data_IF_323362499249
#
_entry.id   IF_323362499249
#
_cell.length_a   1.000
_cell.length_b   1.000
_cell.length_c   1.000
_cell.angle_alpha   90.00
_cell.angle_beta   90.00
_cell.angle_gamma   90.00
#
_symmetry.space_group_name_H-M   'P 1'
#
loop_
_entity.id
_entity.type
_entity.pdbx_description
1 polymer ?
#
# COMPACT_ATOMS: atom_id res chain seq x y z
N UNK A 1 -8.87 -13.02 11.29
CA UNK A 1 -9.92 -13.46 10.24
C UNK A 1 -10.09 -12.13 9.52
N UNK A 2 -9.58 -11.50 8.10
CA UNK A 2 -10.25 -10.60 7.98
C UNK A 2 -11.37 -10.52 7.39
N UNK A 3 -12.87 -9.54 8.48
CA UNK A 3 -14.55 -9.51 8.54
C UNK A 3 -14.30 -8.41 7.57
N UNK A 4 -15.55 -8.97 6.23
CA UNK A 4 -15.76 -8.34 5.84
C UNK A 4 -17.66 -8.03 5.88
N UNK A 5 -17.69 -6.44 6.08
CA UNK A 5 -19.29 -6.68 6.32
C UNK A 5 -19.92 -5.86 5.38
N UNK A 6 -20.65 -6.20 5.13
CA UNK A 6 -21.32 -4.81 3.26
C UNK A 6 -22.79 -4.41 3.43
N UNK A 7 -23.74 -5.36 5.02
CA UNK A 7 -24.89 -5.33 5.16
C UNK A 7 -25.25 -3.61 5.08
N UNK A 8 -24.75 -2.96 4.84
CA UNK A 8 -24.78 -1.23 5.11
C UNK A 8 -24.77 -0.53 3.92
N UNK A 9 -24.09 -1.22 2.56
CA UNK A 9 -24.10 -1.29 1.21
C UNK A 9 -25.49 -1.80 0.78
N UNK A 10 -25.11 -2.96 1.09
CA UNK A 10 -26.07 -3.83 0.22
C UNK A 10 -27.85 -3.17 0.70
N UNK A 11 -28.03 -2.24 1.12
CA UNK A 11 -29.60 -1.70 1.11
C UNK A 11 -29.53 -0.70 -0.12
N UNK A 12 -28.61 -0.15 -0.69
CA UNK A 12 -28.30 0.39 -1.71
C UNK A 12 -28.88 -0.25 -2.58
N UNK A 13 -28.76 -1.48 -3.31
CA UNK A 13 -28.53 -2.66 -4.56
C UNK A 13 -29.79 -3.22 -3.80
N UNK A 14 -30.15 -3.90 -5.31
CA UNK A 14 -31.50 -4.71 -4.90
C UNK A 14 -30.57 -6.27 -5.09
N UNK A 15 -31.66 -6.86 -4.17
CA UNK A 15 -30.87 -8.94 -4.07
C UNK A 15 -30.45 -8.68 -5.97
N UNK A 16 -31.34 -9.14 -6.61
CA UNK A 16 -31.42 -9.54 -7.90
C UNK A 16 -29.92 -8.57 -8.87
N UNK A 17 -29.75 -7.40 -8.51
CA UNK A 17 -28.41 -6.93 -9.03
C UNK A 17 -27.08 -7.69 -8.55
N UNK A 18 -27.28 -7.21 -7.23
CA UNK A 18 -26.31 -7.68 -6.31
C UNK A 18 -26.09 -9.46 -6.40
N UNK A 19 -26.91 -10.23 -7.15
CA UNK A 19 -26.81 -11.81 -7.30
C UNK A 19 -26.12 -11.85 -8.57
N UNK A 20 -26.67 -11.17 -9.46
CA UNK A 20 -25.88 -11.12 -11.31
C UNK A 20 -24.51 -10.51 -11.23
N UNK A 21 -24.45 -9.59 -10.20
CA UNK A 21 -22.91 -8.68 -9.87
C UNK A 21 -21.70 -9.92 -9.95
N UNK A 22 -22.53 -10.61 -8.68
CA UNK A 22 -21.99 -11.80 -8.05
C UNK A 22 -20.95 -12.43 -8.77
N UNK A 23 -22.14 -13.39 -9.45
CA UNK A 23 -21.68 -14.19 -10.96
C UNK A 23 -21.00 -13.72 -12.11
N UNK A 24 -20.99 -12.57 -12.56
CA UNK A 24 -19.92 -11.62 -12.87
C UNK A 24 -18.66 -11.50 -12.30
N UNK A 25 -18.23 -11.04 -11.19
CA UNK A 25 -17.03 -11.41 -10.23
C UNK A 25 -16.76 -12.80 -9.85
N UNK A 26 -17.35 -14.10 -10.25
CA UNK A 26 -17.17 -15.21 -9.88
C UNK A 26 -16.15 -15.78 -11.42
N UNK A 27 -16.97 -14.92 -12.72
CA UNK A 27 -16.37 -15.13 -13.83
C UNK A 27 -15.07 -14.53 -14.24
N UNK A 28 -14.77 -12.92 -13.45
CA UNK A 28 -13.71 -12.42 -13.66
C UNK A 28 -12.60 -12.77 -12.56
N UNK A 29 -13.16 -13.60 -11.48
CA UNK A 29 -12.18 -14.43 -11.14
C UNK A 29 -11.26 -15.53 -11.61
N UNK A 30 -12.15 -16.37 -12.15
CA UNK A 30 -11.94 -17.12 -13.29
C UNK A 30 -11.38 -17.19 -14.40
N UNK A 31 -11.52 -15.65 -14.90
CA UNK A 31 -10.35 -15.02 -16.21
C UNK A 31 -9.15 -14.86 -15.20
N UNK A 32 -9.08 -14.19 -14.10
CA UNK A 32 -7.89 -13.92 -13.63
C UNK A 32 -7.20 -14.98 -12.97
N UNK A 33 -7.62 -16.13 -12.87
CA UNK A 33 -7.03 -17.70 -12.40
C UNK A 33 -6.30 -18.06 -13.41
N UNK A 34 -7.28 -18.39 -15.25
CA UNK A 34 -6.83 -18.64 -16.43
C UNK A 34 -5.59 -17.84 -17.05
N UNK A 35 -5.26 -16.97 -16.65
CA UNK A 35 -4.09 -15.65 -17.21
C UNK A 35 -4.88 -15.59 -18.97
N UNK A 36 -6.34 -15.46 -19.46
CA UNK A 36 -6.45 -15.43 -19.97
C UNK A 36 -7.51 -13.94 -20.73
N UNK A 37 -7.17 -13.53 -19.60
CA UNK A 37 -7.92 -11.86 -19.23
C UNK A 37 -6.90 -10.46 -19.87
N UNK A 38 -7.59 -10.01 -20.44
CA UNK A 38 -6.29 -8.56 -20.57
C UNK A 38 -5.21 -8.56 -19.98
N UNK A 39 -4.08 -8.79 -20.38
CA UNK A 39 -2.90 -8.27 -19.55
C UNK A 39 -2.58 -9.53 -18.21
N UNK A 40 -2.87 -10.50 -18.24
CA UNK A 40 -2.68 -11.81 -18.03
C UNK A 40 -1.35 -12.70 -17.68
N UNK A 41 -0.85 -12.19 -18.55
CA UNK A 41 0.47 -12.27 -18.47
C UNK A 41 1.62 -11.73 -17.37
N UNK A 42 0.62 -10.62 -16.97
CA UNK A 42 1.37 -10.15 -15.88
C UNK A 42 0.85 -10.45 -14.56
N UNK A 43 -0.12 -11.57 -14.44
CA UNK A 43 -0.79 -12.20 -13.00
C UNK A 43 0.44 -12.92 -11.96
N UNK A 44 1.70 -12.56 -12.12
CA UNK A 44 2.50 -13.58 -11.79
C UNK A 44 2.99 -13.24 -9.87
N UNK A 45 2.14 -11.79 -9.84
CA UNK A 45 1.68 -11.53 -8.06
C UNK A 45 0.88 -12.29 -7.39
N UNK A 46 0.21 -13.40 -7.96
CA UNK A 46 -1.02 -14.04 -7.39
C UNK A 46 -0.12 -15.39 -6.95
N UNK A 47 0.86 -16.00 -7.21
CA UNK A 47 1.81 -17.18 -6.58
C UNK A 47 2.65 -16.51 -5.93
N UNK A 48 3.09 -14.89 -5.32
CA UNK A 48 3.92 -14.59 -4.60
C UNK A 48 4.18 -15.57 -3.13
N UNK A 49 2.94 -15.31 -2.41
CA UNK A 49 2.60 -15.85 -1.14
C UNK A 49 2.82 -17.34 -0.93
N UNK A 50 2.88 -18.18 -1.97
CA UNK A 50 3.13 -19.60 -2.00
C UNK A 50 4.87 -19.75 -1.22
N UNK A 51 5.22 -20.83 -0.92
CA UNK A 51 6.03 -21.24 -0.62
C UNK A 51 7.75 -21.37 -1.17
N UNK A 52 7.81 -21.16 -3.05
CA UNK A 52 8.91 -21.53 -3.77
C UNK A 52 9.98 -20.18 -3.42
N UNK A 53 9.29 -19.10 -2.38
CA UNK A 53 10.29 -17.94 -2.18
C UNK A 53 11.30 -18.04 -0.97
N UNK A 54 11.94 -19.51 -0.67
CA UNK A 54 12.24 -19.54 0.23
C UNK A 54 13.99 -18.83 0.12
N UNK A 55 13.98 -19.22 -1.09
CA UNK A 55 15.54 -17.95 -1.37
C UNK A 55 15.38 -16.71 -1.55
N UNK A 56 13.96 -16.17 -1.88
CA UNK A 56 14.71 -14.67 -1.67
C UNK A 56 14.19 -13.89 0.20
N UNK A 57 13.32 -14.78 0.75
CA UNK A 57 13.46 -14.82 2.16
C UNK A 57 14.61 -14.85 2.95
N UNK A 58 15.52 -15.95 2.54
CA UNK A 58 16.92 -16.58 3.29
C UNK A 58 17.16 -14.96 2.53
N UNK A 59 17.47 -14.98 1.44
CA UNK A 59 18.32 -13.28 0.81
C UNK A 59 17.96 -11.85 1.43
N UNK A 60 16.49 -11.76 1.78
CA UNK A 60 16.20 -10.74 2.45
C UNK A 60 16.54 -11.02 4.07
N UNK A 61 16.44 -11.67 4.75
CA UNK A 61 16.61 -11.88 6.47
C UNK A 61 18.88 -11.75 6.36
N UNK A 62 19.13 -12.26 5.36
CA UNK A 62 20.51 -12.13 5.33
C UNK A 62 20.95 -10.65 5.38
N UNK A 63 20.71 -10.03 4.22
CA UNK A 63 20.98 -8.49 4.01
C UNK A 63 20.44 -7.65 5.17
N UNK A 64 19.24 -7.77 5.74
CA UNK A 64 19.14 -7.53 7.19
C UNK A 64 20.01 -7.77 8.41
N UNK A 65 19.97 -9.00 8.58
CA UNK A 65 21.08 -9.35 9.98
C UNK A 65 22.44 -8.45 9.47
N UNK A 66 22.92 -8.72 8.20
CA UNK A 66 24.32 -7.60 7.86
C UNK A 66 24.37 -6.45 8.27
N UNK A 67 23.12 -5.40 7.88
CA UNK A 67 22.73 -4.61 8.28
C UNK A 67 22.15 -3.20 9.19
N UNK A 68 21.23 -4.57 10.09
CA UNK A 68 20.90 -4.00 11.22
C UNK A 68 21.63 -3.34 12.35
N UNK A 69 22.90 -3.75 12.47
CA UNK A 69 23.69 -3.50 13.84
C UNK A 69 24.97 -2.34 12.95
N UNK A 70 24.68 -2.40 11.67
CA UNK A 70 25.72 -1.66 10.93
C UNK A 70 25.47 0.11 10.23
N UNK A 71 24.17 0.24 10.12
CA UNK A 71 23.90 1.31 9.53
C UNK A 71 23.00 2.02 10.20
N UNK A 72 23.08 3.24 10.78
CA UNK A 72 21.92 3.79 11.13
C UNK A 72 20.40 4.38 10.71
N UNK A 73 20.74 4.60 9.29
CA UNK A 73 20.07 4.69 7.96
C UNK A 73 19.83 4.26 6.85
N UNK A 74 18.67 3.48 6.68
CA UNK A 74 18.50 2.45 4.87
C UNK A 74 18.01 3.75 4.03
N UNK A 75 18.37 4.35 3.25
CA UNK A 75 17.22 4.91 2.69
C UNK A 75 16.85 3.97 1.27
N UNK A 76 15.83 3.95 0.87
CA UNK A 76 14.69 3.44 0.19
C UNK A 76 14.76 4.44 -1.24
N UNK A 77 14.80 3.87 -1.97
CA UNK A 77 14.82 4.56 -3.57
C UNK A 77 13.83 3.95 -4.15
N UNK A 78 12.83 5.25 -4.31
CA UNK A 78 11.85 3.81 -5.26
C UNK A 78 10.19 5.05 -5.33
N UNK A 79 9.77 5.22 -6.07
CA UNK A 79 8.64 6.05 -6.38
C UNK A 79 6.95 4.76 -6.72
N UNK A 80 5.65 5.61 -6.53
CA UNK A 80 4.61 4.41 -7.05
C UNK A 80 4.81 2.98 -6.06
N UNK A 81 4.76 1.91 -6.92
CA UNK A 81 4.38 0.46 -6.50
C UNK A 81 5.98 0.25 -5.49
N UNK A 82 7.20 0.76 -5.76
CA UNK A 82 8.38 0.43 -5.69
C UNK A 82 8.72 0.79 -4.11
N UNK A 83 7.28 2.25 -3.30
CA UNK A 83 7.40 2.71 -2.67
C UNK A 83 6.22 3.06 -1.70
N UNK A 84 5.16 2.61 -2.63
CA UNK A 84 4.21 2.89 -1.34
C UNK A 84 3.80 1.84 -0.45
N UNK A 85 3.68 0.68 -1.24
CA UNK A 85 3.21 -0.96 -0.02
C UNK A 85 4.52 -1.06 1.10
N UNK A 86 5.38 -0.54 0.24
CA UNK A 86 6.40 -0.83 1.83
C UNK A 86 6.46 0.25 2.37
N UNK A 87 6.22 1.64 2.04
CA UNK A 87 5.68 2.85 3.01
C UNK A 87 4.44 2.20 3.84
N UNK A 88 3.26 2.16 3.14
CA UNK A 88 2.14 1.17 3.78
C UNK A 88 2.86 0.16 5.12
N UNK A 89 3.27 -0.93 4.91
CA UNK A 89 3.63 -1.94 6.05
C UNK A 89 4.70 -1.06 6.78
N UNK A 90 5.27 -0.50 6.76
CA UNK A 90 6.30 0.07 7.58
C UNK A 90 5.98 0.95 8.60
N UNK A 91 5.11 1.65 7.94
CA UNK A 91 4.50 2.64 8.91
C UNK A 91 3.03 1.91 9.68
N UNK A 92 2.06 0.71 9.51
CA UNK A 92 1.57 0.18 10.14
C UNK A 92 2.44 -0.76 11.20
N UNK A 93 3.64 -0.87 10.87
CA UNK A 93 4.39 -2.14 11.94
C UNK A 93 4.78 -1.22 12.76
N UNK A 94 5.39 -0.36 12.74
CA UNK A 94 6.19 1.02 13.87
C UNK A 94 5.77 1.73 14.56
N UNK A 95 6.57 2.29 15.78
CA UNK A 95 6.00 2.48 16.97
C UNK A 95 5.96 4.04 16.07
N UNK A 96 4.85 4.68 16.38
CA UNK A 96 3.97 5.84 16.01
C UNK A 96 5.58 6.85 16.21
N UNK A 97 6.12 7.07 17.44
CA UNK A 97 7.13 7.95 17.84
C UNK A 97 9.15 6.93 17.44
N UNK A 98 8.87 6.29 16.53
CA UNK A 98 9.83 5.73 16.01
C UNK A 98 11.40 6.21 15.73
N UNK A 99 11.23 7.35 15.41
CA UNK A 99 11.68 8.20 15.15
C UNK A 99 12.73 9.46 16.46
N UNK A 100 12.34 9.25 17.44
CA UNK A 100 12.62 9.79 18.30
C UNK A 100 13.35 9.11 19.38
N UNK A 101 12.89 7.94 19.18
CA UNK A 101 13.54 6.19 20.05
C UNK A 101 14.35 5.78 19.62
N UNK A 102 15.02 4.92 20.95
CA UNK A 102 15.87 3.79 20.80
C UNK A 102 15.43 3.18 19.94
N UNK A 103 16.37 2.50 18.96
CA UNK A 103 16.28 1.35 17.45
C UNK A 103 17.05 0.21 18.09
N UNK A 104 16.41 -0.84 17.69
CA UNK A 104 16.95 -2.44 17.27
C UNK A 104 16.96 -2.78 15.80
N UNK A 105 17.00 -1.63 14.82
CA UNK A 105 17.14 -1.71 13.57
C UNK A 105 17.80 -0.14 12.99
N UNK A 106 17.94 -0.22 11.43
CA UNK A 106 18.19 1.54 10.87
C UNK A 106 16.68 1.75 10.70
N UNK A 107 16.95 3.57 10.99
CA UNK A 107 16.03 4.70 10.10
C UNK A 107 15.53 4.39 9.08
N UNK A 108 14.64 3.73 8.56
CA UNK A 108 13.87 4.07 7.39
C UNK A 108 13.53 5.16 7.12
N UNK A 109 14.18 5.49 5.56
CA UNK A 109 14.00 6.88 4.95
C UNK A 109 13.85 6.85 3.63
N UNK A 110 12.92 7.26 2.57
CA UNK A 110 12.66 7.27 1.65
C UNK A 110 13.27 8.60 0.12
N UNK A 111 13.51 8.30 -0.86
CA UNK A 111 13.57 9.01 -1.22
C UNK A 111 13.50 8.68 -2.70
N UNK A 112 13.27 9.66 -4.04
CA UNK A 112 13.11 9.31 -5.17
C UNK A 112 11.54 9.25 -4.92
N UNK A 113 10.93 10.08 -4.61
CA UNK A 113 9.52 10.02 -4.47
C UNK A 113 9.21 11.38 -4.74
N UNK A 114 9.53 12.72 -4.86
CA UNK A 114 9.56 13.63 -5.51
C UNK A 114 10.78 14.08 -6.06
N UNK A 115 10.43 15.32 -6.81
CA UNK A 115 11.60 16.22 -7.43
C UNK A 115 12.36 17.94 -6.21
N UNK A 116 11.55 17.41 -4.68
CA UNK A 116 11.93 19.05 -4.61
C UNK A 116 13.19 18.51 -3.72
N UNK A 117 13.67 19.78 -4.34
CA UNK A 117 15.27 20.24 -4.22
C UNK A 117 15.26 20.48 -2.42
N UNK A 118 14.51 20.96 -1.76
CA UNK A 118 14.89 21.15 -0.05
C UNK A 118 14.56 19.82 0.73
N UNK A 119 13.61 19.29 -0.16
CA UNK A 119 13.79 17.73 0.49
C UNK A 119 15.20 17.06 0.45
N UNK A 120 15.67 16.75 -0.96
CA UNK A 120 17.19 16.26 -1.24
C UNK A 120 18.05 16.99 -0.70
N UNK A 121 18.34 18.02 -0.66
CA UNK A 121 19.61 18.76 -0.01
C UNK A 121 19.23 18.89 2.17
N UNK A 122 18.37 18.68 2.64
CA UNK A 122 17.87 18.02 4.01
C UNK A 122 17.91 16.92 4.08
N UNK A 123 17.62 15.39 3.41
CA UNK A 123 18.66 14.19 3.62
C UNK A 123 19.96 14.36 3.04
N UNK A 124 20.40 14.76 2.32
CA UNK A 124 21.49 15.19 1.94
C UNK A 124 22.25 15.17 3.07
N UNK A 125 22.05 16.55 4.32
CA UNK A 125 22.45 16.79 5.17
C UNK A 125 22.65 15.57 6.33
N UNK A 126 21.27 15.30 6.38
CA UNK A 126 21.06 14.64 7.57
C UNK A 126 22.08 12.92 7.41
N UNK A 127 22.54 12.35 6.42
CA UNK A 127 23.04 11.76 6.18
C UNK A 127 24.70 11.85 6.04
N UNK A 128 25.23 13.02 6.39
CA UNK A 128 26.30 13.10 6.36
C UNK A 128 27.18 13.06 7.47
N UNK A 129 26.24 12.49 8.88
CA UNK A 129 27.16 12.44 10.13
C UNK A 129 26.62 10.48 10.16
N UNK A 130 25.92 9.71 9.19
CA UNK A 130 25.36 8.93 9.85
C UNK A 130 25.83 7.86 8.50
N UNK A 131 26.30 6.11 9.56
CA UNK A 131 26.49 5.03 8.84
C UNK A 131 25.33 4.89 7.82
N UNK A 132 25.17 5.05 6.35
CA UNK A 132 23.85 4.29 5.88
C UNK A 132 24.09 3.57 4.21
N UNK A 133 23.05 2.85 4.58
CA UNK A 133 22.79 1.78 3.22
C UNK A 133 21.89 2.46 2.13
N UNK A 134 21.52 2.41 0.99
CA UNK A 134 21.03 2.58 -0.24
C UNK A 134 19.85 1.25 -0.43
N UNK A 135 18.48 0.96 -0.61
CA UNK A 135 18.13 0.04 -1.38
C UNK A 135 17.78 0.72 -2.57
N UNK A 136 17.42 0.70 -3.46
CA UNK A 136 17.36 0.99 -5.00
C UNK A 136 16.58 0.48 -5.78
N UNK A 137 14.90 0.61 -5.55
CA UNK A 137 13.87 -0.45 -6.25
C UNK A 137 13.26 0.54 -7.89
N UNK A 138 13.92 -0.19 -8.60
CA UNK A 138 12.86 0.41 -10.02
C UNK A 138 13.09 -0.85 -11.13
N UNK A 139 12.26 -1.22 -11.85
CA UNK A 139 12.01 -2.66 -12.88
C UNK A 139 12.84 -2.22 -13.80
N UNK A 140 12.94 -0.46 -14.22
CA UNK A 140 13.30 -1.09 -15.34
C UNK A 140 15.15 0.09 -15.11
N UNK A 141 14.94 0.95 -13.86
CA UNK A 141 16.42 1.76 -13.58
C UNK A 141 16.18 3.40 -13.99
N UNK A 142 15.11 3.88 -14.83
CA UNK A 142 14.92 4.51 -16.03
C UNK A 142 13.91 5.27 -15.66
N UNK A 143 13.15 5.49 -14.59
CA UNK A 143 12.04 6.45 -14.02
C UNK A 143 12.65 7.33 -13.04
N UNK A 144 12.40 8.48 -13.70
CA UNK A 144 13.41 9.95 -13.86
C UNK A 144 13.62 10.03 -12.39
N UNK A 145 12.76 10.30 -11.29
CA UNK A 145 12.68 10.45 -9.90
C UNK A 145 13.87 9.75 -8.86
N UNK A 146 13.23 8.41 -9.23
CA UNK A 146 14.43 7.38 -8.18
C UNK A 146 15.48 7.65 -9.19
N UNK A 147 16.07 7.47 -10.27
CA UNK A 147 17.40 7.63 -11.03
C UNK A 147 18.10 8.86 -10.70
N UNK A 148 17.22 10.02 -10.83
CA UNK A 148 18.12 10.66 -9.67
C UNK A 148 18.32 11.42 -8.52
N UNK A 149 17.65 10.77 -7.80
CA UNK A 149 17.72 11.06 -6.41
C UNK A 149 18.96 9.56 -6.36
N UNK A 150 19.06 8.23 -7.20
CA UNK A 150 19.75 7.10 -6.84
C UNK A 150 21.33 7.78 -7.38
N UNK A 151 21.64 8.76 -8.59
CA UNK A 151 22.60 9.45 -9.20
C UNK A 151 23.14 10.18 -7.98
N UNK A 152 21.96 11.33 -7.19
CA UNK A 152 22.85 12.17 -5.87
C UNK A 152 23.31 11.24 -5.09
N UNK A 153 22.45 10.54 -4.25
CA UNK A 153 23.04 9.84 -3.04
C UNK A 153 24.24 9.03 -3.35
N UNK A 154 24.63 8.39 -4.77
CA UNK A 154 25.41 7.13 -4.80
C UNK A 154 26.69 8.40 -4.82
N UNK A 155 26.66 8.97 -5.82
CA UNK A 155 27.54 10.42 -5.33
C UNK A 155 28.11 10.79 -4.19
N UNK A 156 27.36 10.91 -2.99
CA UNK A 156 27.44 11.57 -2.20
C UNK A 156 28.38 10.39 -1.24
N UNK A 157 27.79 8.90 -1.52
CA UNK A 157 28.32 7.99 -0.94
C UNK A 157 29.57 7.59 -1.52
N UNK A 158 30.15 7.73 -2.73
CA UNK A 158 31.25 7.46 -3.02
C UNK A 158 32.20 8.70 -2.52
N UNK A 159 32.05 9.73 -2.39
CA UNK A 159 32.62 11.02 -1.81
C UNK A 159 32.73 10.68 -0.45
N UNK A 160 31.96 9.96 0.46
CA UNK A 160 32.18 10.27 1.60
C UNK A 160 33.21 8.56 2.31
N UNK A 161 32.55 7.38 1.57
CA UNK A 161 33.20 5.97 1.71
C UNK A 161 34.23 5.78 0.62
N UNK A 162 33.93 6.76 -0.82
CA UNK A 162 34.96 5.19 -1.19
C UNK A 162 34.01 4.40 -2.00
N UNK A 163 34.48 4.00 -3.58
CA UNK A 163 34.01 3.32 -4.95
C UNK A 163 33.54 1.42 -3.43
N UNK A 164 34.68 1.25 -3.22
CA UNK A 164 34.48 -0.04 -2.52
C UNK A 164 33.45 -0.21 -0.90
N UNK A 165 33.63 0.53 -0.70
CA UNK A 165 32.51 0.56 0.47
C UNK A 165 31.04 0.81 0.24
N UNK A 166 30.95 1.85 -0.88
CA UNK A 166 30.06 2.23 -1.21
C UNK A 166 28.95 0.36 -1.73
N UNK A 167 30.03 -0.08 -2.58
CA UNK A 167 29.65 -1.08 -3.79
C UNK A 167 28.90 -2.01 -2.40
N UNK A 168 29.54 -1.98 -0.99
CA UNK A 168 29.11 -2.87 -0.50
C UNK A 168 27.49 -2.83 0.45
N UNK A 169 26.82 -0.87 0.20
CA UNK A 169 26.45 -0.46 0.65
C UNK A 169 24.79 0.28 0.13
N UNK A 170 25.38 -0.66 -1.12
CA UNK A 170 23.83 -0.66 -2.48
C UNK A 170 23.43 -1.99 -2.66
N UNK A 171 21.89 -1.85 -2.56
CA UNK A 171 21.48 -2.85 -2.58
C UNK A 171 20.34 -2.75 -3.90
N UNK A 172 20.17 -3.44 -4.91
CA UNK A 172 19.32 -3.06 -5.78
C UNK A 172 18.24 -4.11 -6.19
N UNK A 173 16.55 -3.88 -6.32
CA UNK A 173 15.48 -4.87 -6.89
C UNK A 173 15.27 -4.54 -7.66
N UNK A 174 15.33 -4.99 -9.18
CA UNK A 174 15.09 -4.67 -10.30
C UNK A 174 15.38 -5.81 -11.32
N UNK A 175 14.53 -5.64 -12.71
CA UNK A 175 14.07 -7.12 -13.13
C UNK A 175 15.93 -7.96 -13.70
N UNK A 176 15.09 -9.00 -13.55
CA UNK A 176 16.25 -9.89 -13.74
C UNK A 176 17.17 -9.88 -14.75
N UNK A 177 17.09 -9.16 -16.22
CA UNK A 177 18.04 -9.49 -17.00
C UNK A 177 17.70 -8.12 -17.56
N UNK A 178 17.03 -7.47 -17.84
CA UNK A 178 17.05 -5.97 -18.57
C UNK A 178 17.03 -4.42 -17.95
N UNK A 179 17.49 -3.47 -18.34
CA UNK A 179 17.08 -2.48 -17.72
C UNK A 179 18.67 -1.59 -17.22
N UNK A 180 18.11 -0.48 -17.08
CA UNK A 180 19.72 0.27 -16.30
C UNK A 180 19.89 0.39 -15.08
N UNK A 181 19.45 0.17 -14.31
CA UNK A 181 19.58 -0.40 -13.10
C UNK A 181 20.47 -1.71 -12.85
N UNK A 182 19.45 -2.64 -13.84
CA UNK A 182 20.48 -4.26 -14.08
C UNK A 182 21.92 -3.93 -14.59
N UNK A 183 22.18 -3.32 -15.49
CA UNK A 183 23.05 -3.04 -15.70
C UNK A 183 24.11 -2.55 -15.06
N UNK A 184 23.98 -1.20 -14.52
CA UNK A 184 24.54 -0.95 -13.37
C UNK A 184 25.33 -1.69 -12.35
N UNK A 185 23.87 -2.35 -11.66
CA UNK A 185 24.26 -3.12 -10.54
C UNK A 185 25.47 -5.03 -11.59
N UNK A 186 25.39 -4.79 -12.37
CA UNK A 186 26.78 -5.80 -12.78
C UNK A 186 27.98 -5.19 -13.40
N UNK A 187 27.64 -4.19 -13.61
CA UNK A 187 29.00 -3.04 -13.97
C UNK A 187 29.74 -2.60 -12.41
N UNK A 188 28.95 -2.12 -11.50
CA UNK A 188 29.22 -1.74 -10.36
C UNK A 188 29.61 -2.77 -9.41
N UNK A 189 29.24 -4.18 -9.57
CA UNK A 189 29.31 -4.97 -8.29
C UNK A 189 28.11 -4.77 -7.40
N UNK A 190 27.16 -4.14 -7.47
CA UNK A 190 26.03 -4.25 -6.22
C UNK A 190 25.51 -5.54 -6.25
N UNK A 191 25.00 -5.80 -4.79
CA UNK A 191 23.93 -6.90 -4.89
C UNK A 191 22.83 -7.09 -5.23
N UNK A 192 21.85 -7.95 -5.91
CA UNK A 192 21.23 -7.34 -6.55
C UNK A 192 19.70 -8.66 -6.01
N UNK A 193 18.73 -8.19 -5.60
CA UNK A 193 17.09 -8.99 -5.84
C UNK A 193 16.52 -8.82 -6.97
N UNK A 194 16.04 -10.11 -7.65
CA UNK A 194 14.99 -9.67 -9.15
C UNK A 194 14.20 -9.67 -8.44
N UNK A 195 12.87 -9.01 -8.99
CA UNK A 195 11.78 -8.64 -9.44
C UNK A 195 11.37 -9.58 -10.54
N UNK A 196 10.10 -9.88 -10.77
CA UNK A 196 9.75 -10.89 -12.10
C UNK A 196 9.26 -9.83 -12.55
N UNK A 197 9.59 -10.49 -13.85
CA UNK A 197 9.20 -9.58 -15.45
C UNK A 197 7.36 -9.37 -15.09
N UNK A 198 7.27 -10.45 -15.02
CA UNK A 198 5.49 -10.77 -14.92
C UNK A 198 4.52 -9.92 -13.60
N UNK A 199 5.25 -9.25 -12.84
CA UNK A 199 4.85 -8.30 -11.59
C UNK A 199 4.91 -6.77 -11.97
N UNK A 200 3.53 -6.36 -11.81
CA UNK A 200 3.38 -5.12 -11.71
C UNK A 200 3.84 -4.16 -10.84
N UNK A 201 4.03 -2.95 -10.85
CA UNK A 201 4.62 -2.08 -9.66
C UNK A 201 3.49 -2.46 -8.46
N UNK A 202 2.28 -1.87 -8.97
CA UNK A 202 1.21 -1.99 -7.43
C UNK A 202 0.51 -3.14 -7.05
N UNK A 203 1.31 -4.34 -7.79
CA UNK A 203 1.32 -5.55 -7.38
C UNK A 203 2.74 -6.00 -6.62
N UNK A 204 3.46 -5.39 -6.47
CA UNK A 204 4.73 -5.99 -6.34
C UNK A 204 4.60 -5.85 -4.81
N UNK A 205 4.14 -5.79 -3.27
CA UNK A 205 4.72 -5.52 -1.94
C UNK A 205 5.18 -6.72 -1.69
N UNK A 206 4.50 -8.06 -1.99
CA UNK A 206 4.85 -9.23 -1.78
C UNK A 206 6.37 -10.16 -1.92
N UNK A 207 6.73 -9.36 -3.11
CA UNK A 207 8.10 -10.03 -3.98
C UNK A 207 9.28 -8.93 -2.80
N UNK A 208 10.40 -9.03 -3.44
CA UNK A 208 11.33 -8.30 -2.57
C UNK A 208 11.74 -6.78 -2.38
N UNK A 209 10.58 -6.40 -3.46
CA UNK A 209 10.01 -4.59 -3.19
C UNK A 209 9.64 -4.47 -1.91
N UNK A 210 8.90 -5.08 -1.27
CA UNK A 210 8.35 -4.73 -0.07
C UNK A 210 8.65 -5.80 1.21
N UNK A 211 9.22 -7.13 0.84
CA UNK A 211 9.72 -7.77 2.01
C UNK A 211 11.51 -7.37 2.60
N UNK A 212 12.08 -6.63 1.18
CA UNK A 212 13.49 -6.47 1.60
C UNK A 212 13.23 -5.07 2.47
N UNK A 213 12.55 -3.98 2.01
CA UNK A 213 12.72 -3.08 3.19
C UNK A 213 12.18 -3.65 4.81
N UNK A 214 10.98 -4.16 4.71
CA UNK A 214 10.19 -4.45 5.93
C UNK A 214 11.22 -5.39 6.68
N UNK A 215 12.07 -6.33 6.13
CA UNK A 215 13.39 -7.00 7.08
C UNK A 215 14.34 -6.13 7.17
N UNK A 216 14.72 -5.53 6.38
CA UNK A 216 15.48 -4.64 7.23
C UNK A 216 15.35 -3.36 8.16
N UNK A 217 14.08 -3.36 8.40
CA UNK A 217 13.54 -2.64 9.37
C UNK A 217 13.11 -3.22 10.62
N UNK A 218 13.38 -4.36 10.64
CA UNK A 218 13.46 -5.46 11.41
C UNK A 218 11.83 -6.06 11.59
N UNK A 219 11.36 -6.40 11.12
CA UNK A 219 9.33 -6.84 10.95
C UNK A 219 10.02 -8.67 10.42
N UNK A 220 8.62 -9.18 10.83
CA UNK A 220 8.68 -10.90 10.49
C UNK A 220 8.50 -11.00 9.08
N UNK A 221 9.02 -11.18 7.93
CA UNK A 221 8.41 -11.21 6.74
C UNK A 221 8.00 -12.48 6.25
N UNK A 222 8.29 -13.71 7.28
CA UNK A 222 7.42 -14.67 7.28
C UNK A 222 5.85 -14.59 7.59
N UNK A 223 5.91 -14.29 8.98
CA UNK A 223 4.53 -13.78 9.29
C UNK A 223 3.85 -12.74 8.11
N UNK A 224 4.40 -12.15 7.60
CA UNK A 224 3.81 -10.78 6.60
C UNK A 224 3.25 -11.88 5.40
N UNK A 225 4.29 -12.49 4.81
CA UNK A 225 3.80 -13.56 3.62
C UNK A 225 2.76 -14.97 4.24
N UNK A 226 2.59 -15.44 5.72
CA UNK A 226 2.25 -16.19 6.24
C UNK A 226 0.28 -15.48 6.09
N UNK A 227 0.21 -14.15 6.42
CA UNK A 227 -1.39 -13.53 6.15
C UNK A 227 -1.55 -13.56 4.85
N UNK A 228 -0.74 -13.17 3.92
CA UNK A 228 -1.12 -13.06 2.40
C UNK A 228 -1.08 -14.37 1.83
N UNK A 229 -0.65 -15.52 2.43
CA UNK A 229 -0.68 -16.89 2.14
C UNK A 229 -2.49 -16.96 2.80
N UNK A 230 -2.52 -17.05 3.83
CA UNK A 230 -4.03 -17.90 4.23
C UNK A 230 -4.85 -16.74 3.77
N UNK A 231 -4.96 -15.68 3.25
CA UNK A 231 -5.72 -14.76 2.69
C UNK A 231 -6.27 -15.63 1.26
N UNK A 232 -4.88 -15.68 0.53
CA UNK A 232 -4.87 -16.70 -1.16
C UNK A 232 -6.04 -17.69 -0.60
N UNK A 233 -6.18 -18.54 0.22
CA UNK A 233 -6.43 -19.78 0.39
C UNK A 233 -8.15 -19.33 0.37
N UNK A 234 -8.48 -17.92 0.75
CA UNK A 234 -10.16 -17.73 0.80
C UNK A 234 -10.62 -16.85 -0.32
N UNK A 235 -9.60 -16.11 -0.87
CA UNK A 235 -9.76 -15.18 -2.15
C UNK A 235 -9.95 -15.46 -3.48
N UNK A 236 -9.08 -16.54 -3.68
CA UNK A 236 -9.07 -17.74 -4.49
C UNK A 236 -10.44 -18.52 -5.04
N UNK A 237 -11.05 -18.39 -4.64
CA UNK A 237 -11.76 -19.83 -4.46
C UNK A 237 -13.07 -19.07 -4.77
N UNK A 238 -13.58 -20.02 -6.09
CA UNK A 238 -14.94 -19.20 -6.73
C UNK A 238 -16.02 -19.62 -5.94
N UNK A 239 -16.44 -19.15 -4.84
CA UNK A 239 -17.97 -18.97 -4.10
C UNK A 239 -18.27 -17.67 -4.22
N UNK A 240 -19.45 -17.93 -3.65
CA UNK A 240 -20.37 -16.86 -2.81
C UNK A 240 -20.31 -15.89 -1.67
N UNK A 241 -19.36 -16.73 -0.72
CA UNK A 241 -18.49 -16.52 0.39
C UNK A 241 -17.44 -15.80 0.46
N UNK A 242 -16.96 -15.48 -1.02
CA UNK A 242 -15.31 -15.06 -0.78
C UNK A 242 -15.78 -13.31 -0.81
N UNK A 243 -14.93 -13.13 0.06
CA UNK A 243 -15.43 -11.55 0.49
C UNK A 243 -14.40 -10.66 -0.57
N UNK A 244 -13.67 -10.78 -1.11
CA UNK A 244 -13.12 -10.51 -2.22
C UNK A 244 -14.40 -10.56 -3.26
N UNK A 245 -14.85 -11.09 -3.74
CA UNK A 245 -16.03 -11.20 -4.87
C UNK A 245 -17.20 -10.29 -4.35
N UNK A 246 -17.43 -10.74 -3.32
CA UNK A 246 -18.84 -9.73 -2.38
C UNK A 246 -17.77 -8.36 -2.61
N UNK A 247 -17.01 -8.16 -2.84
CA UNK A 247 -16.46 -6.27 -2.45
C UNK A 247 -16.67 -6.20 -3.76
N UNK A 248 -15.89 -6.72 -5.10
CA UNK A 248 -15.54 -6.21 -6.04
C UNK A 248 -16.93 -5.93 -6.93
N UNK A 249 -18.14 -6.97 -6.41
CA UNK A 249 -19.08 -6.78 -7.16
C UNK A 249 -20.27 -5.60 -5.97
N UNK A 250 -20.08 -5.16 -4.88
CA UNK A 250 -20.66 -3.95 -4.20
C UNK A 250 -19.69 -2.88 -5.44
N UNK A 251 -18.87 -2.84 -4.87
CA UNK A 251 -17.85 -1.67 -5.92
C UNK A 251 -18.69 -1.12 -7.74
N UNK A 252 -18.70 -2.46 -8.12
CA UNK A 252 -19.23 -2.23 -9.61
C UNK A 252 -20.99 -1.60 -9.84
N UNK A 253 -21.54 -2.26 -8.48
CA UNK A 253 -23.08 -1.67 -7.91
C UNK A 253 -22.97 -0.39 -7.99
N UNK A 254 -22.12 -0.05 -7.07
CA UNK A 254 -21.89 1.39 -6.57
C UNK A 254 -21.51 2.72 -7.78
N UNK A 255 -20.55 2.03 -8.68
CA UNK A 255 -19.72 2.99 -9.70
C UNK A 255 -21.33 2.53 -11.09
N UNK A 256 -21.84 1.85 -11.10
CA UNK A 256 -23.11 1.32 -11.90
C UNK A 256 -24.69 2.74 -11.72
N UNK A 257 -24.89 3.02 -9.69
CA UNK A 257 -25.42 3.45 -9.70
C UNK A 257 -25.18 4.96 -9.66
N UNK A 258 -24.45 5.15 -10.05
CA UNK A 258 -23.68 6.86 -9.97
C UNK A 258 -22.47 7.07 -9.10
N UNK A 259 -22.13 6.31 -8.19
CA UNK A 259 -21.70 6.65 -7.36
C UNK A 259 -20.01 6.77 -7.81
N UNK A 260 -19.28 7.78 -7.65
CA UNK A 260 -17.95 7.91 -8.53
C UNK A 260 -16.72 7.97 -8.01
N UNK A 261 -16.84 8.43 -6.37
CA UNK A 261 -15.95 7.56 -5.57
C UNK A 261 -16.06 7.46 -4.17
N UNK A 262 -15.00 6.39 -4.47
CA UNK A 262 -14.30 5.20 -2.95
C UNK A 262 -13.95 5.86 -2.56
N UNK A 263 -14.20 6.51 -1.19
CA UNK A 263 -13.54 6.85 -0.02
C UNK A 263 -12.94 5.98 0.82
N UNK A 264 -11.75 5.70 1.19
CA UNK A 264 -11.09 4.75 1.60
C UNK A 264 -11.05 5.62 3.15
N UNK A 265 -11.26 4.71 4.41
CA UNK A 265 -11.52 5.54 5.44
C UNK A 265 -10.34 4.90 6.27
N UNK A 266 -10.04 5.10 7.16
CA UNK A 266 -9.16 4.26 8.25
C UNK A 266 -9.31 5.38 9.73
N UNK A 267 -9.42 4.70 10.61
CA UNK A 267 -9.63 5.38 12.36
C UNK A 267 -8.13 5.30 12.86
N UNK A 268 -7.44 4.67 12.40
CA UNK A 268 -6.12 4.63 12.97
C UNK A 268 -4.64 4.97 12.04
N UNK A 269 -3.35 5.90 12.83
CA UNK A 269 -2.80 6.96 11.90
C UNK A 269 -1.99 6.23 11.46
N UNK A 270 -1.96 4.58 11.75
CA UNK A 270 -1.02 4.03 11.22
C UNK A 270 -1.32 3.41 9.91
N UNK A 271 -2.96 3.61 9.83
CA UNK A 271 -3.55 3.28 8.32
C UNK A 271 -3.20 3.99 7.31
N UNK A 272 -2.62 5.31 7.47
CA UNK A 272 -3.00 6.40 6.30
C UNK A 272 -2.47 6.03 5.38
N UNK A 273 -0.91 5.20 5.22
CA UNK A 273 -0.18 4.53 4.15
C UNK A 273 -0.93 3.66 2.84
N UNK A 274 -2.02 2.89 3.97
CA UNK A 274 -3.22 1.78 3.29
C UNK A 274 -3.92 2.57 2.63
N UNK A 275 -4.29 3.91 2.66
CA UNK A 275 -5.18 4.53 1.68
C UNK A 275 -4.30 4.98 0.98
N UNK A 276 -3.17 5.66 0.87
CA UNK A 276 -2.34 6.02 -0.56
C UNK A 276 -1.81 5.02 -1.53
N UNK A 277 -1.58 3.52 -0.34
CA UNK A 277 -1.55 2.62 -1.72
C UNK A 277 -2.33 2.22 -2.34
N UNK A 278 -3.78 2.11 -1.43
CA UNK A 278 -5.33 1.57 -2.46
C UNK A 278 -5.91 2.37 -3.48
N UNK A 279 -4.82 4.08 -3.11
CA UNK A 279 -5.26 4.84 -4.66
C UNK A 279 -4.72 4.60 -5.51
N UNK A 280 -3.22 3.77 -5.38
CA UNK A 280 -2.62 3.75 -6.74
C UNK A 280 -3.30 2.70 -7.67
N UNK A 281 -3.42 1.66 -6.39
CA UNK A 281 -3.89 0.48 -6.74
C UNK A 281 -5.48 0.24 -7.72
N UNK A 282 -6.29 1.00 -7.41
CA UNK A 282 -7.55 0.88 -7.76
C UNK A 282 -7.42 2.23 -8.98
N UNK A 283 -7.07 3.20 -9.15
CA UNK A 283 -7.02 4.70 -9.71
C UNK A 283 -5.76 3.61 -11.15
N UNK A 284 -5.15 3.39 -10.71
CA UNK A 284 -3.91 2.37 -12.09
C UNK A 284 -4.76 1.15 -12.46
N UNK A 285 -5.48 0.75 -12.03
CA UNK A 285 -6.20 -0.61 -12.61
C UNK A 285 -7.32 -0.38 -13.24
N UNK A 286 -8.16 0.43 -12.68
CA UNK A 286 -9.57 0.50 -13.03
C UNK A 286 -10.23 1.64 -13.57
N UNK A 287 -8.98 3.30 -13.80
CA UNK A 287 -9.30 4.28 -14.22
C UNK A 287 -8.84 4.16 -15.88
N UNK A 288 -9.52 3.23 -16.70
CA UNK A 288 -9.29 3.53 -17.78
C UNK A 288 -10.53 3.80 -18.90
N UNK A 289 -10.48 4.05 -20.27
CA UNK A 289 -11.21 3.77 -20.73
C UNK A 289 -12.66 4.94 -20.67
N UNK A 290 -12.30 5.85 -19.90
CA UNK A 290 -13.32 6.47 -19.39
C UNK A 290 -14.14 5.79 -18.35
N UNK A 291 -13.68 4.77 -17.42
CA UNK A 291 -14.59 4.21 -16.74
C UNK A 291 -13.67 4.25 -15.28
N UNK A 292 -14.16 3.76 -14.06
CA UNK A 292 -13.60 3.40 -13.12
C UNK A 292 -14.11 4.59 -12.06
N UNK A 293 -13.67 4.16 -10.55
CA UNK A 293 -14.09 4.53 -9.39
C UNK A 293 -12.99 5.60 -9.10
N UNK A 294 -13.11 6.92 -8.49
CA UNK A 294 -12.01 7.65 -8.32
C UNK A 294 -11.40 7.34 -6.60
N UNK A 295 -10.21 7.09 -6.09
CA UNK A 295 -10.21 6.40 -5.11
C UNK A 295 -10.38 7.43 -3.84
N UNK A 296 -10.53 8.03 -3.49
CA UNK A 296 -10.15 9.20 -1.93
C UNK A 296 -9.51 8.63 -1.22
N UNK A 297 -9.32 9.05 0.20
CA UNK A 297 -8.65 9.18 1.05
C UNK A 297 -9.02 9.60 2.17
N UNK A 298 -9.71 9.38 3.78
CA UNK A 298 -9.67 9.94 4.89
C UNK A 298 -9.42 9.67 6.04
N UNK A 299 -8.65 10.67 6.73
CA UNK A 299 -7.99 9.93 8.36
C UNK A 299 -8.69 10.27 9.33
N UNK A 300 -9.71 9.46 9.96
CA UNK A 300 -10.97 9.68 10.87
C UNK A 300 -10.77 9.52 12.37
N UNK A 301 -10.64 10.49 13.25
CA UNK A 301 -11.74 11.53 13.44
C UNK A 301 -11.31 12.74 12.68
N UNK A 302 -10.20 13.33 12.53
CA UNK A 302 -9.51 14.38 11.57
C UNK A 302 -10.27 14.90 10.97
N UNK A 303 -10.61 13.86 10.06
CA UNK A 303 -11.03 14.61 8.94
C UNK A 303 -12.83 14.76 8.91
N UNK A 304 -13.62 14.39 9.84
CA UNK A 304 -15.23 14.72 10.33
C UNK A 304 -15.02 16.40 10.80
N UNK A 305 -13.83 16.95 11.09
CA UNK A 305 -14.08 18.42 11.05
C UNK A 305 -13.27 19.02 9.60
N UNK A 306 -12.93 18.47 8.55
CA UNK A 306 -12.92 18.91 7.51
C UNK A 306 -13.83 18.73 6.55
N UNK A 307 -14.05 17.38 6.27
CA UNK A 307 -15.19 17.22 4.71
C UNK A 307 -16.25 16.22 5.48
N UNK A 308 -16.31 16.13 7.05
CA UNK A 308 -17.58 15.63 7.27
C UNK A 308 -19.26 16.17 6.88
N UNK A 309 -18.96 17.62 6.84
CA UNK A 309 -20.20 17.85 6.34
C UNK A 309 -20.77 17.48 4.86
N UNK A 310 -19.76 17.22 3.99
CA UNK A 310 -20.08 17.06 2.53
C UNK A 310 -20.34 16.02 2.79
N UNK A 311 -19.61 15.12 3.22
CA UNK A 311 -19.68 13.43 3.76
C UNK A 311 -21.70 13.25 3.72
N UNK A 312 -22.05 13.91 5.17
CA UNK A 312 -23.43 13.80 5.58
C UNK A 312 -24.66 14.62 4.92
N UNK A 313 -24.08 15.86 4.02
CA UNK A 313 -25.28 16.43 3.51
C UNK A 313 -24.36 17.13 1.75
N UNK A 314 -23.59 16.92 1.31
CA UNK A 314 -23.62 17.18 0.48
C UNK A 314 -23.81 16.12 -1.02
N UNK A 315 -23.49 16.66 -2.02
CA UNK A 315 -23.84 15.60 -3.10
C UNK A 315 -23.43 13.95 -3.02
N UNK A 316 -24.62 12.76 -3.58
CA UNK A 316 -24.48 11.89 -3.16
C UNK A 316 -23.86 10.48 -4.48
N UNK A 317 -22.54 11.45 -4.53
CA UNK A 317 -21.64 10.69 -5.97
C UNK A 317 -20.72 9.77 -4.95
N UNK A 318 -20.76 9.69 -3.97
CA UNK A 318 -19.45 8.81 -3.19
C UNK A 318 -20.30 7.64 -2.31
N UNK A 319 -18.94 6.42 -2.34
CA UNK A 319 -19.42 5.54 -0.43
C UNK A 319 -18.25 4.93 0.04
N UNK A 320 -18.07 4.73 0.75
CA UNK A 320 -17.41 4.53 2.02
C UNK A 320 -16.71 3.32 2.17
N UNK A 321 -15.59 2.47 2.32
CA UNK A 321 -14.94 1.72 2.27
C UNK A 321 -14.34 1.93 3.91
N UNK A 322 -14.94 1.55 5.01
CA UNK A 322 -13.67 1.99 6.02
C UNK A 322 -12.87 0.54 6.26
N UNK A 323 -11.69 0.77 7.37
CA UNK A 323 -10.74 -0.38 7.33
C UNK A 323 -10.63 -0.18 9.11
N UNK A 324 -10.97 -0.97 10.21
CA UNK A 324 -11.24 -1.04 11.08
C UNK A 324 -9.93 -2.03 11.93
N UNK A 325 -9.35 -1.77 12.92
CA UNK A 325 -8.29 -2.78 13.65
C UNK A 325 -8.22 -2.12 15.10
N UNK A 326 -8.56 -3.22 15.45
CA UNK A 326 -8.27 -3.57 17.07
C UNK A 326 -7.26 -2.84 17.66
N UNK A 327 -7.23 -2.58 18.59
CA UNK A 327 -5.48 -2.04 19.48
C UNK A 327 -4.85 -2.63 19.97
N UNK A 328 -4.01 -2.13 19.99
CA UNK A 328 -2.68 -3.10 20.94
C UNK A 328 -3.17 -3.65 22.83
N UNK A 329 -2.34 -4.59 23.47
CA UNK A 329 -2.83 -4.70 24.44
C UNK A 329 -2.47 -3.74 25.51
N UNK A 330 -2.10 -2.50 25.07
CA UNK A 330 -2.49 -1.44 26.49
C UNK A 330 -3.72 -0.82 26.36
N UNK A 331 -4.41 -0.58 27.11
CA UNK A 331 -5.21 0.43 27.14
C UNK A 331 -5.06 1.63 28.05
N UNK A 332 -5.85 2.65 27.19
CA UNK A 332 -5.30 4.17 28.07
C UNK A 332 -6.86 4.76 28.45
N UNK A 333 -7.20 4.75 29.70
CA UNK A 333 -8.00 5.03 30.23
C UNK A 333 -8.03 6.14 30.59
N UNK A 334 -9.12 6.57 30.42
CA UNK A 334 -9.69 8.02 30.99
C UNK A 334 -9.58 8.11 32.29
N UNK A 335 -9.03 9.33 32.57
CA UNK A 335 -8.86 9.52 34.02
C UNK A 335 -10.57 10.88 34.41
N UNK A 336 -10.73 10.69 35.53
CA UNK A 336 -11.52 11.72 36.43
C UNK A 336 -11.07 12.95 36.15
N UNK A 337 -11.71 14.30 35.87
CA UNK A 337 -11.15 15.42 36.60
C UNK A 337 -11.77 16.10 37.65
N UNK A 338 -11.09 16.98 38.42
CA UNK A 338 -11.37 17.13 39.83
C UNK A 338 -12.61 18.35 40.19
N UNK A 339 -12.91 19.22 38.84
CA UNK A 339 -13.57 19.63 38.57
C UNK A 339 -14.32 19.66 37.01
N UNK A 340 -14.29 18.57 36.57
CA UNK A 340 -15.08 18.54 35.32
C UNK A 340 -15.24 19.96 34.44
N UNK A 341 -14.36 20.72 34.40
CA UNK A 341 -14.57 21.71 33.42
C UNK A 341 -14.93 22.03 32.20
N UNK A 342 -14.47 19.99 31.34
CA UNK A 342 -14.30 20.40 30.37
C UNK A 342 -15.78 18.99 30.03
N UNK A 343 -16.75 18.39 31.04
CA UNK A 343 -17.57 17.87 30.62
C UNK A 343 -17.69 16.52 30.35
N UNK A 344 -16.33 16.25 30.81
CA UNK A 344 -16.47 14.35 30.14
C UNK A 344 -15.83 13.36 31.20
N UNK A 345 -16.48 13.90 32.37
CA UNK A 345 -15.98 13.02 33.55
C UNK A 345 -17.09 11.42 32.96
N UNK A 346 -18.40 12.00 32.53
CA UNK A 346 -19.31 10.76 31.87
C UNK A 346 -18.51 9.24 31.39
N UNK A 347 -17.01 10.13 30.54
CA UNK A 347 -16.12 9.10 30.19
C UNK A 347 -15.31 8.73 30.98
N UNK A 348 -15.42 8.94 32.16
CA UNK A 348 -14.73 8.36 33.20
C UNK A 348 -14.02 6.46 32.92
N UNK A 349 -13.31 6.08 32.96
CA UNK A 349 -12.76 5.04 32.88
C UNK A 349 -12.99 3.84 31.60
N UNK A 350 -13.85 4.48 30.63
CA UNK A 350 -13.33 4.45 29.22
C UNK A 350 -12.21 3.90 28.46
N UNK A 351 -12.19 3.56 27.79
CA UNK A 351 -10.47 3.33 26.95
C UNK A 351 -10.65 4.22 25.70
N UNK A 352 -9.94 4.55 25.37
CA UNK A 352 -9.48 5.57 24.20
C UNK A 352 -10.12 4.66 23.05
N UNK A 353 -9.99 3.35 23.07
CA UNK A 353 -10.22 2.19 21.85
C UNK A 353 -12.04 1.98 21.89
N UNK A 354 -12.28 2.63 22.93
CA UNK A 354 -14.20 2.10 22.82
C UNK A 354 -14.99 3.50 22.13
N UNK A 355 -13.97 4.86 23.09
CA UNK A 355 -14.60 6.02 22.17
C UNK A 355 -14.14 6.16 20.95
N UNK A 356 -13.15 5.36 20.03
CA UNK A 356 -12.86 5.52 19.21
C UNK A 356 -13.64 4.64 18.30
N UNK A 357 -14.87 3.42 18.70
CA UNK A 357 -15.32 2.62 18.09
C UNK A 357 -16.64 3.41 18.11
N UNK A 358 -17.18 3.68 19.26
CA UNK A 358 -18.25 4.96 19.38
C UNK A 358 -18.27 5.84 18.26
N UNK A 359 -16.91 6.49 18.02
CA UNK A 359 -17.16 7.59 17.20
C UNK A 359 -17.36 7.31 15.34
N UNK A 360 -16.55 5.67 15.53
CA UNK A 360 -17.01 4.92 14.51
C UNK A 360 -18.02 4.64 14.12
N UNK A 361 -18.54 4.21 14.88
CA UNK A 361 -20.54 3.62 14.69
C UNK A 361 -21.18 4.33 14.68
N UNK A 362 -20.88 5.89 15.65
CA UNK A 362 -21.73 6.92 15.47
C UNK A 362 -22.05 7.68 13.90
N UNK A 363 -20.51 7.64 13.36
CA UNK A 363 -20.16 8.34 12.08
C UNK A 363 -20.89 7.58 10.83
N UNK A 364 -20.63 5.97 10.97
CA UNK A 364 -20.88 5.32 9.84
C UNK A 364 -22.82 5.00 10.06
N UNK A 365 -23.27 5.39 10.85
CA UNK A 365 -24.85 4.85 11.42
C UNK A 365 -25.77 6.78 10.75
N UNK A 366 -24.55 7.80 11.03
CA UNK A 366 -25.18 9.17 10.20
C UNK A 366 -24.95 8.94 9.02
N UNK A 367 -23.67 8.75 8.18
CA UNK A 367 -23.65 8.79 7.02
C UNK A 367 -24.64 7.37 5.99
N UNK A 368 -24.88 6.55 6.61
CA UNK A 368 -25.60 5.39 5.93
C UNK A 368 -27.26 6.33 5.96
N UNK A 369 -27.79 6.79 7.37
CA UNK A 369 -28.94 7.20 6.90
C UNK A 369 -29.02 8.73 6.05
N UNK A 370 -27.89 9.52 6.48
CA UNK A 370 -27.66 10.24 4.93
C UNK A 370 -27.40 9.55 3.35
N UNK A 371 -28.14 8.36 3.42
CA UNK A 371 -27.66 8.17 1.88
C UNK A 371 -26.46 7.81 1.28
N UNK A 372 -25.27 6.96 2.40
CA UNK A 372 -23.78 7.47 1.65
C UNK A 372 -23.73 5.82 2.25
N UNK A 373 -23.40 4.29 1.27
CA UNK A 373 -23.31 3.26 1.36
C UNK A 373 -22.22 3.58 2.05
N UNK A 374 -22.35 2.52 3.05
CA UNK A 374 -20.84 2.07 4.00
C UNK A 374 -20.53 0.26 3.52
N UNK A 375 -19.12 -0.11 3.53
CA UNK A 375 -18.80 -1.01 3.30
C UNK A 375 -17.39 -1.48 4.13
N UNK A 376 -17.35 -1.75 5.39
CA UNK A 376 -16.11 -2.07 6.56
C UNK A 376 -15.87 -3.39 6.35
N UNK A 377 -13.99 -3.36 6.80
CA UNK A 377 -13.15 -4.35 7.07
C UNK A 377 -12.71 -4.28 8.36
N UNK A 378 -12.71 -5.39 9.32
CA UNK A 378 -12.11 -5.41 10.32
C UNK A 378 -10.98 -6.23 10.18
N UNK A 379 -9.72 -6.02 11.31
CA UNK A 379 -8.52 -6.54 11.37
C UNK A 379 -9.00 -6.71 13.08
N UNK A 380 -8.62 -7.75 13.19
CA UNK A 380 -7.83 -8.32 15.21
C UNK A 380 -6.91 -7.14 15.52
N UNK A 381 -5.69 -6.99 14.48
CA UNK A 381 -4.98 -5.90 14.36
C UNK A 381 -3.63 -5.40 13.78
N UNK A 382 -3.11 -4.41 13.93
CA UNK A 382 -2.41 -3.70 12.90
C UNK A 382 -0.83 -4.95 13.47
N UNK A 383 -0.53 -5.99 12.60
CA UNK A 383 0.46 -6.65 12.55
C UNK A 383 1.08 -6.84 11.15
N UNK A 384 2.08 -8.11 11.11
CA UNK A 384 2.50 -8.23 9.87
C UNK A 384 1.90 -9.17 9.40
N UNK A 385 0.69 -10.14 10.26
CA UNK A 385 0.05 -11.30 9.81
C UNK A 385 -1.19 -10.58 8.87
N UNK A 386 -2.00 -9.67 9.34
CA UNK A 386 -3.30 -9.30 9.08
C UNK A 386 -2.22 -8.27 7.86
N UNK A 387 -1.93 -7.47 7.68
CA UNK A 387 -1.37 -6.36 6.94
C UNK A 387 -1.25 -7.35 5.75
N UNK A 388 -0.67 -8.52 5.86
CA UNK A 388 -0.16 -9.11 4.56
C UNK A 388 -1.36 -9.88 3.92
N UNK A 389 -2.21 -10.21 4.84
CA UNK A 389 -3.68 -11.13 4.16
C UNK A 389 -4.57 -9.91 3.82
N UNK A 390 -4.22 -8.47 4.20
CA UNK A 390 -4.84 -7.62 3.79
C UNK A 390 -4.66 -6.81 2.06
N UNK A 391 -3.26 -6.82 2.36
CA UNK A 391 -2.22 -6.58 0.66
C UNK A 391 -3.18 -7.38 -0.38
N UNK A 392 -3.01 -8.59 -0.08
CA UNK A 392 -3.44 -10.32 -1.01
C UNK A 392 -5.03 -10.05 -1.37
N UNK A 393 -5.56 -9.67 -0.05
CA UNK A 393 -7.41 -9.18 -0.23
C UNK A 393 -7.58 -8.39 -1.43
N UNK A 394 -6.71 -6.84 -1.25
CA UNK A 394 -7.06 -5.98 -2.44
C UNK A 394 -6.48 -6.17 -3.39
N UNK A 395 -5.36 -6.54 -3.96
CA UNK A 395 -4.84 -7.27 -5.23
C UNK A 395 -5.86 -8.11 -5.67
N UNK A 396 -6.48 -9.11 -5.14
CA UNK A 396 -7.07 -9.78 -5.66
C UNK A 396 -8.87 -9.02 -6.10
N UNK A 397 -9.27 -8.55 -5.66
CA UNK A 397 -10.74 -7.62 -5.09
C UNK A 397 -10.17 -6.75 -6.32
N UNK A 398 -8.92 -5.49 -6.70
CA UNK A 398 -8.73 -4.88 -7.56
C UNK A 398 -8.85 -5.73 -8.99
N UNK A 399 -8.22 -6.55 -9.03
CA UNK A 399 -7.60 -7.24 -10.43
C UNK A 399 -9.48 -7.92 -10.83
N UNK A 400 -10.31 -8.10 -9.49
CA UNK A 400 -11.49 -9.08 -9.89
C UNK A 400 -12.59 -7.54 -10.42
N UNK A 401 -12.16 -6.81 -10.04
CA UNK A 401 -13.41 -5.48 -9.77
C UNK A 401 -12.80 -4.64 -11.20
N UNK A 402 -11.67 -5.04 -11.84
CA UNK A 402 -11.03 -4.33 -13.01
C UNK A 402 -11.57 -4.64 -14.40
N UNK A 403 -11.87 -5.92 -14.57
CA UNK A 403 -12.15 -7.07 -14.80
C UNK A 403 -13.58 -7.05 -15.43
N UNK A 404 -14.59 -6.71 -14.15
CA UNK A 404 -15.93 -6.72 -14.20
C UNK A 404 -15.93 -5.26 -15.12
N UNK A 405 -15.04 -4.70 -15.66
CA UNK A 405 -15.45 -2.97 -15.67
C UNK A 405 -14.77 -3.09 -17.32
N UNK A 406 -14.45 -4.27 -17.43
CA UNK A 406 -13.79 -5.16 -19.14
C UNK A 406 -12.41 -4.12 -19.43
N UNK A 407 -11.51 -3.65 -18.62
CA UNK A 407 -10.51 -3.12 -18.09
C UNK A 407 -9.43 -3.57 -18.22
N UNK A 408 -8.14 -3.56 -18.90
CA UNK A 408 -6.91 -4.26 -18.07
C UNK A 408 -6.45 -3.79 -16.65
N UNK A 409 -6.44 -4.66 -15.68
CA UNK A 409 -5.63 -4.12 -14.52
C UNK A 409 -4.59 -4.02 -14.43
N UNK A 410 -3.88 -4.31 -15.64
CA UNK A 410 -2.14 -4.06 -14.91
C UNK A 410 -1.43 -3.63 -15.59
N UNK A 411 -2.07 -3.30 -16.83
CA UNK A 411 -1.14 -1.59 -17.83
C UNK A 411 -1.58 -0.36 -17.25
N UNK A 412 -1.02 0.74 -17.58
CA UNK A 412 -1.31 1.98 -17.49
C UNK A 412 -1.25 3.27 -18.56
N UNK A 413 -1.40 2.45 -20.22
CA UNK A 413 -0.80 4.06 -20.92
C UNK A 413 -0.82 5.22 -20.96
N UNK A 414 -2.09 5.35 -20.26
CA UNK A 414 -1.97 7.10 -19.98
C UNK A 414 -1.24 7.55 -19.51
N UNK A 415 -0.63 7.30 -18.57
CA UNK A 415 0.69 8.09 -17.95
C UNK A 415 1.86 8.14 -19.02
N UNK A 416 2.19 7.64 -20.01
CA UNK A 416 3.11 7.95 -20.88
C UNK A 416 2.95 9.15 -21.79
N UNK A 417 1.89 9.43 -21.81
CA UNK A 417 1.50 10.91 -22.04
C UNK A 417 2.30 12.43 -21.38
N UNK A 418 2.45 12.54 -20.05
CA UNK A 418 2.55 13.60 -19.48
C UNK A 418 4.26 13.11 -19.37
N UNK A 419 4.68 11.65 -19.33
CA UNK A 419 6.23 11.39 -19.39
C UNK A 419 6.59 12.10 -20.60
N UNK A 420 6.04 11.94 -21.72
CA UNK A 420 6.73 11.99 -23.12
C UNK A 420 6.64 13.76 -22.71
N UNK A 421 5.98 14.74 -22.72
CA UNK A 421 5.68 16.22 -22.50
C UNK A 421 7.00 16.48 -21.28
N UNK A 422 7.20 15.86 -20.53
CA UNK A 422 8.29 15.97 -19.33
C UNK A 422 9.84 15.54 -20.10
N UNK A 423 9.50 15.17 -21.03
CA UNK A 423 11.47 14.24 -21.49
C UNK A 423 11.76 15.52 -22.57
N UNK A 424 10.36 15.65 -23.23
CA UNK A 424 10.63 17.02 -24.30
C UNK A 424 10.87 18.35 -23.32
N UNK A 425 10.58 18.71 -22.55
CA UNK A 425 10.73 20.00 -21.79
C UNK A 425 11.95 19.65 -21.52
N UNK A 426 12.53 18.96 -21.24
CA UNK A 426 14.25 17.96 -20.54
C UNK A 426 15.26 18.35 -21.74
N UNK A 427 15.02 17.92 -22.88
CA UNK A 427 15.58 17.97 -24.27
C UNK A 427 16.17 16.45 -24.28
N UNK A 428 15.42 15.61 -23.41
CA UNK A 428 15.72 14.19 -23.93
C UNK A 428 16.40 13.90 -25.29
N UNK A 429 17.29 13.32 -25.07
CA UNK A 429 17.72 13.06 -26.96
C UNK A 429 16.65 11.66 -27.19
N UNK A 430 15.98 11.93 -28.59
CA UNK A 430 15.70 11.01 -29.31
C UNK A 430 16.50 9.95 -29.22
N UNK A 431 15.93 9.04 -29.08
CA UNK A 431 16.59 7.37 -28.98
C UNK A 431 16.62 6.83 -30.62
#
# INVERSE_FOLDING_TARGET
MLELKTEMAERFVSVKDYNAALESAKSALELLLSGQGRGGNMNGWLTLPKDDNKKLIADCKMIASRWINVMDVVVIVGIGGSFLGAKCALEAFSHSFASAGERNAPHIVFAGYSLSEDYMSDLLGYLKKKSYGLIVISKSGTTLESALAFRILRKQMIDRFGEEDTRRRIITVTDQSNGALRAMSEKYGYMSLSLPGNVGGRYSVLSAVGLLPIAVAGFDIDRFLGGAKEAMNHVLEVSDSNPALRYAALRNLMYKSGKKIEVFINYHPKLKYLGEWLKQLFAESEGKEHKGLFPATLDLTTDLHSVGQYIQDGERVLFETAILAGSKEVEVIIPSSSDNLDGLDYLKGWTLENINRAAEEGTRMAHTSGGVPNIYMELEKIDEWNMGMLFYFFEVSCAVSAYMLGVNPFDQPAVEVYKNNLYKLLGRPSK
#
